data_IF_347074415951
#
_entry.id   IF_347074415951
#
_cell.length_a   1.000
_cell.length_b   1.000
_cell.length_c   1.000
_cell.angle_alpha   90.00
_cell.angle_beta   90.00
_cell.angle_gamma   90.00
#
_symmetry.space_group_name_H-M   'P 1'
#
loop_
_entity.id
_entity.type
_entity.pdbx_description
1 polymer ?
#
# COMPACT_ATOMS: atom_id res chain seq x y z
N UNK A 1 -27.78 -8.84 46.80
CA UNK A 1 -27.69 -8.55 45.19
C UNK A 1 -26.31 -7.72 44.78
N UNK A 2 -25.61 -8.13 43.81
CA UNK A 2 -24.70 -7.89 43.30
C UNK A 2 -24.47 -6.98 42.03
N UNK A 3 -23.76 -5.80 42.24
CA UNK A 3 -23.91 -5.18 40.31
C UNK A 3 -23.06 -5.74 40.32
N UNK A 4 -23.25 -5.64 38.54
CA UNK A 4 -22.93 -6.64 37.57
C UNK A 4 -21.64 -5.18 36.76
N UNK A 5 -20.42 -5.11 37.04
CA UNK A 5 -18.89 -4.41 36.73
C UNK A 5 -19.18 -4.84 35.16
N UNK A 6 -19.22 -4.28 33.94
CA UNK A 6 -18.77 -4.02 33.07
C UNK A 6 -17.63 -3.55 32.75
N UNK A 7 -16.25 -4.45 33.07
CA UNK A 7 -15.10 -4.59 32.69
C UNK A 7 -14.88 -3.79 31.56
N UNK A 8 -14.17 -2.94 31.39
CA UNK A 8 -14.23 -2.17 29.76
C UNK A 8 -13.13 -3.26 28.71
N UNK A 9 -14.26 -3.92 27.69
CA UNK A 9 -12.88 -4.73 26.64
C UNK A 9 -12.19 -3.65 26.14
N UNK A 10 -12.16 -1.88 25.91
CA UNK A 10 -10.88 -1.07 26.17
C UNK A 10 -9.66 -1.51 26.53
N UNK A 11 -9.55 -1.96 27.74
CA UNK A 11 -8.48 -2.38 28.88
C UNK A 11 -7.60 -3.12 27.89
N UNK A 12 -8.42 -4.48 27.61
CA UNK A 12 -7.73 -5.44 26.79
C UNK A 12 -7.10 -4.94 25.61
N UNK A 13 -7.95 -4.54 25.05
CA UNK A 13 -7.67 -4.06 23.56
C UNK A 13 -6.54 -2.97 23.60
N UNK A 14 -6.20 -2.11 24.61
CA UNK A 14 -4.93 -1.34 24.86
C UNK A 14 -3.95 -1.98 24.99
N UNK A 15 -3.88 -3.23 25.77
CA UNK A 15 -2.90 -3.81 26.05
C UNK A 15 -2.52 -4.59 24.88
N UNK A 16 -3.42 -5.05 24.42
CA UNK A 16 -3.33 -6.40 22.69
C UNK A 16 -2.27 -4.98 21.88
N UNK A 17 -2.61 -3.93 21.86
CA UNK A 17 -2.21 -2.94 20.72
C UNK A 17 -0.41 -2.76 21.42
N UNK A 18 -0.44 -2.54 22.52
CA UNK A 18 1.26 -2.20 23.48
C UNK A 18 1.87 -3.70 23.48
N UNK A 19 1.29 -4.76 23.20
CA UNK A 19 2.37 -6.12 22.88
C UNK A 19 2.32 -5.82 21.77
N UNK A 20 1.40 -6.03 20.82
CA UNK A 20 2.01 -5.96 19.24
C UNK A 20 3.04 -5.28 19.00
N UNK A 21 3.00 -3.42 19.81
CA UNK A 21 4.11 -3.16 19.15
C UNK A 21 5.40 -3.18 19.65
N UNK A 22 5.54 -3.54 20.94
CA UNK A 22 7.08 -4.37 21.01
C UNK A 22 7.17 -5.27 20.14
N UNK A 23 6.68 -5.97 19.69
CA UNK A 23 7.19 -7.68 18.78
C UNK A 23 7.75 -6.38 17.59
N UNK A 24 6.99 -5.69 17.08
CA UNK A 24 7.75 -4.80 16.16
C UNK A 24 8.95 -4.00 16.13
N UNK A 25 9.33 -3.70 17.52
CA UNK A 25 10.52 -2.90 17.44
C UNK A 25 11.60 -3.70 17.67
N UNK A 26 11.33 -5.29 17.82
CA UNK A 26 12.61 -6.22 18.12
C UNK A 26 13.01 -6.56 16.96
N UNK A 27 11.77 -6.54 15.81
CA UNK A 27 12.03 -7.30 14.26
C UNK A 27 12.84 -6.04 13.46
N UNK A 28 13.01 -4.83 14.22
CA UNK A 28 13.48 -3.78 13.40
C UNK A 28 15.36 -3.34 13.01
N UNK A 29 15.68 -4.57 13.57
CA UNK A 29 17.10 -4.87 13.47
C UNK A 29 17.95 -5.45 12.75
N UNK A 30 17.45 -6.06 11.47
CA UNK A 30 17.77 -6.75 10.26
C UNK A 30 17.34 -6.66 8.75
N UNK A 31 17.71 -5.84 8.35
CA UNK A 31 17.48 -5.08 6.84
C UNK A 31 18.46 -5.60 5.98
N UNK A 32 18.92 -6.57 5.57
CA UNK A 32 20.18 -6.72 4.47
C UNK A 32 19.62 -5.66 3.42
N UNK A 33 20.38 -5.16 3.20
CA UNK A 33 20.41 -4.15 1.79
C UNK A 33 19.83 -4.75 0.57
N UNK A 34 19.09 -4.45 -0.46
CA UNK A 34 19.10 -4.88 -1.57
C UNK A 34 17.54 -5.24 -2.22
N UNK A 35 16.04 -5.26 -0.79
CA UNK A 35 15.12 -5.34 -1.73
C UNK A 35 13.57 -4.61 -0.55
N UNK A 36 13.56 -3.63 -1.27
CA UNK A 36 12.70 -3.32 -0.49
C UNK A 36 10.89 -4.39 -0.18
N UNK A 37 11.33 -5.44 0.46
CA UNK A 37 9.85 -6.16 0.29
C UNK A 37 8.63 -4.99 0.94
N UNK A 38 7.42 -4.53 -0.34
CA UNK A 38 6.58 -3.66 -0.09
C UNK A 38 5.62 -4.76 0.60
N UNK A 39 5.37 -5.01 2.22
CA UNK A 39 3.86 -5.46 2.55
C UNK A 39 2.82 -4.92 2.46
N UNK A 40 1.89 -6.01 0.98
CA UNK A 40 0.91 -5.70 0.60
C UNK A 40 -0.01 -5.04 1.33
N UNK A 41 -0.06 -5.47 2.76
CA UNK A 41 -0.83 -4.97 4.13
C UNK A 41 -0.88 -3.48 4.53
N UNK A 42 0.55 -3.05 4.34
CA UNK A 42 1.18 -1.58 4.42
C UNK A 42 1.27 -0.84 3.64
N UNK A 43 1.40 -1.55 2.28
CA UNK A 43 1.31 -0.93 0.88
C UNK A 43 -0.17 0.55 0.96
N UNK A 44 0.46 1.72 1.43
CA UNK A 44 -0.59 2.80 0.70
C UNK A 44 -1.12 2.51 -0.24
N UNK A 45 -2.77 1.97 -1.05
CA UNK A 45 -3.64 2.68 -2.39
C UNK A 45 -2.69 3.87 -2.84
N UNK A 46 -2.00 4.25 -4.08
CA UNK A 46 -1.65 5.20 -4.96
C UNK A 46 -3.34 5.38 -5.48
N UNK A 47 -3.82 6.78 -5.42
CA UNK A 47 -5.19 7.71 -5.82
C UNK A 47 -4.73 8.88 -6.01
N UNK A 48 -5.28 8.51 -7.63
CA UNK A 48 -5.03 9.70 -8.23
C UNK A 48 -5.76 11.04 -8.44
N UNK A 49 -5.82 12.35 -8.51
CA UNK A 49 -6.39 13.25 -8.04
C UNK A 49 -6.50 14.32 -9.44
N UNK A 50 -7.70 13.99 -10.48
CA UNK A 50 -7.30 15.14 -11.65
C UNK A 50 -8.82 15.34 -12.13
N UNK A 51 -9.04 16.57 -12.47
CA UNK A 51 -10.14 17.50 -12.93
C UNK A 51 -10.46 16.72 -14.29
N UNK A 52 -9.24 15.98 -14.93
CA UNK A 52 -9.36 15.62 -16.58
C UNK A 52 -9.99 14.59 -16.64
N UNK A 53 -10.45 13.38 -17.47
CA UNK A 53 -10.32 11.94 -17.77
C UNK A 53 -9.03 11.84 -18.93
N UNK A 54 -8.42 10.58 -19.12
CA UNK A 54 -8.18 10.40 -19.96
C UNK A 54 -8.56 10.50 -21.24
N UNK A 55 -7.94 11.18 -22.54
CA UNK A 55 -8.33 11.62 -23.73
C UNK A 55 -7.44 10.96 -24.53
N UNK A 56 -7.76 11.14 -26.15
CA UNK A 56 -7.27 10.47 -27.08
C UNK A 56 -6.51 9.03 -26.97
N UNK A 57 -5.19 9.39 -27.37
CA UNK A 57 -4.51 7.83 -27.13
C UNK A 57 -3.91 7.39 -26.03
N UNK A 58 -4.40 8.10 -24.97
CA UNK A 58 -3.92 8.35 -23.45
C UNK A 58 -4.66 6.61 -22.69
N UNK A 59 -5.74 6.73 -22.95
CA UNK A 59 -6.50 5.40 -22.38
C UNK A 59 -5.54 3.89 -23.03
N UNK A 60 -5.31 4.41 -24.37
CA UNK A 60 -4.43 2.65 -24.76
C UNK A 60 -3.62 2.42 -24.47
N UNK A 61 -2.43 3.76 -24.41
CA UNK A 61 -1.41 4.10 -24.04
C UNK A 61 -1.06 3.48 -22.50
N UNK A 62 -1.85 3.71 -21.72
CA UNK A 62 -2.03 3.83 -20.35
C UNK A 62 -2.28 1.86 -20.56
N UNK A 63 -3.39 1.29 -20.68
CA UNK A 63 -3.53 0.15 -20.88
C UNK A 63 -2.78 -0.77 -21.45
N UNK A 64 -1.61 -0.68 -22.24
CA UNK A 64 -0.67 -1.27 -22.78
C UNK A 64 0.73 -1.21 -21.72
N UNK A 65 0.93 -0.15 -20.98
CA UNK A 65 1.89 -0.15 -20.12
C UNK A 65 1.55 -0.99 -18.78
N UNK A 66 0.00 -0.80 -18.76
CA UNK A 66 -0.39 -2.04 -17.44
C UNK A 66 0.20 -3.35 -17.85
N UNK A 67 -0.69 -3.94 -19.14
CA UNK A 67 -0.53 -5.15 -19.84
C UNK A 67 1.18 -5.39 -19.46
N UNK A 68 2.18 -4.96 -20.05
CA UNK A 68 3.90 -4.79 -20.19
C UNK A 68 3.92 -4.92 -19.19
N UNK A 69 3.76 -4.30 -17.37
CA UNK A 69 4.28 -4.29 -16.67
C UNK A 69 3.35 -5.68 -15.69
N UNK A 70 2.59 -6.18 -15.94
CA UNK A 70 1.79 -7.16 -15.53
C UNK A 70 2.75 -9.02 -16.29
N UNK A 71 3.19 -8.47 -17.22
CA UNK A 71 3.86 -9.68 -18.32
C UNK A 71 4.89 -9.81 -17.43
N UNK A 72 5.58 -8.41 -16.56
CA UNK A 72 7.12 -8.75 -16.15
C UNK A 72 7.92 -8.01 -17.46
N UNK A 73 7.39 -7.32 -18.08
CA UNK A 73 8.47 -6.49 -18.86
C UNK A 73 9.34 -5.43 -18.26
N UNK A 74 10.73 -5.63 -18.25
CA UNK A 74 11.58 -4.57 -17.62
C UNK A 74 11.71 -3.64 -17.94
N UNK A 75 11.61 -3.20 -19.28
CA UNK A 75 11.86 -2.34 -19.96
C UNK A 75 10.27 -1.63 -20.90
N UNK A 76 9.86 -0.75 -21.34
CA UNK A 76 8.73 -0.06 -21.60
C UNK A 76 9.17 1.28 -22.39
N UNK A 77 9.16 1.33 -23.72
CA UNK A 77 9.16 2.67 -23.52
C UNK A 77 7.75 3.60 -24.41
N UNK A 78 7.19 4.76 -23.74
CA UNK A 78 6.41 5.53 -23.96
C UNK A 78 6.97 6.77 -25.03
N UNK A 79 6.11 6.65 -26.23
CA UNK A 79 6.05 7.70 -27.70
C UNK A 79 5.07 8.24 -27.30
N UNK A 80 5.40 9.63 -26.42
CA UNK A 80 4.53 10.79 -26.70
C UNK A 80 4.36 12.14 -27.38
N UNK A 81 3.53 11.99 -27.99
CA UNK A 81 3.68 13.84 -28.63
C UNK A 81 3.49 14.74 -28.35
N UNK A 82 3.54 15.71 -28.92
CA UNK A 82 3.37 16.85 -28.02
C UNK A 82 2.28 17.32 -27.45
N UNK A 83 1.55 17.53 -26.14
CA UNK A 83 0.50 18.29 -25.91
C UNK A 83 -0.31 17.01 -25.89
N UNK A 84 -0.09 15.64 -25.67
CA UNK A 84 -0.97 14.54 -25.60
C UNK A 84 -1.08 14.41 -24.11
#
# INVERSE_FOLDING_TARGET
MKPIGISSRRALYKKALDAARQEEVANQHMIPEGKRTLNPSTAKKFILHSDFEPAGDQPEAIAQLICGLQNGELHQTLLGVTGS
#
